data_IF_758656899514
#
_entry.id   IF_758656899514
#
_cell.length_a   1.000
_cell.length_b   1.000
_cell.length_c   1.000
_cell.angle_alpha   90.00
_cell.angle_beta   90.00
_cell.angle_gamma   90.00
#
_symmetry.space_group_name_H-M   'P 1'
#
loop_
_entity.id
_entity.type
_entity.pdbx_description
1 polymer ?
#
# COMPACT_ATOMS: atom_id res chain seq x y z
N UNK A 1 -6.29 -0.33 -10.09
CA UNK A 1 -7.69 -1.29 -10.43
C UNK A 1 -7.51 -1.78 -12.43
N UNK A 2 -7.88 -0.33 -12.97
CA UNK A 2 -8.28 -0.89 -13.91
C UNK A 2 -6.48 -1.27 -15.54
N UNK A 3 -5.18 -0.96 -14.97
CA UNK A 3 -4.14 -1.71 -15.41
C UNK A 3 -4.51 -3.01 -15.52
N UNK A 4 -4.30 -3.82 -14.23
CA UNK A 4 -5.15 -5.24 -14.04
C UNK A 4 -6.04 -5.86 -14.70
N UNK A 5 -7.52 -5.12 -14.49
CA UNK A 5 -8.38 -5.28 -15.09
C UNK A 5 -8.14 -5.30 -16.65
N UNK A 6 -7.73 -4.53 -17.22
CA UNK A 6 -7.43 -4.62 -18.83
C UNK A 6 -6.02 -5.51 -18.80
N UNK A 7 -5.57 -5.70 -18.48
CA UNK A 7 -4.29 -7.27 -18.13
C UNK A 7 -5.36 -8.71 -18.19
N UNK A 8 -6.29 -8.97 -17.56
CA UNK A 8 -6.94 -9.84 -17.44
C UNK A 8 -8.29 -9.57 -18.62
N UNK A 9 -8.44 -8.61 -19.15
CA UNK A 9 -9.20 -8.82 -20.05
C UNK A 9 -9.07 -8.72 -21.36
N UNK A 10 -7.86 -8.36 -21.22
CA UNK A 10 -6.81 -9.05 -23.10
C UNK A 10 -6.86 -10.82 -22.88
N UNK A 11 -6.79 -11.38 -22.26
CA UNK A 11 -6.34 -12.65 -21.51
C UNK A 11 -8.26 -13.34 -22.18
N UNK A 12 -9.20 -12.85 -22.43
CA UNK A 12 -10.51 -13.41 -22.51
C UNK A 12 -10.91 -13.61 -24.15
N UNK A 13 -10.61 -14.71 -24.34
CA UNK A 13 -11.32 -15.54 -25.95
C UNK A 13 -11.79 -14.62 -26.46
N UNK A 14 -13.14 -14.35 -25.74
CA UNK A 14 -14.00 -13.46 -26.71
C UNK A 14 -14.49 -12.39 -25.85
N UNK A 15 -15.18 -11.15 -26.44
CA UNK A 15 -16.03 -10.21 -25.66
C UNK A 15 -17.11 -10.92 -24.72
N UNK A 16 -17.66 -11.95 -25.07
CA UNK A 16 -18.56 -12.54 -23.72
C UNK A 16 -18.05 -12.79 -22.37
N UNK A 17 -16.49 -13.64 -22.76
CA UNK A 17 -15.54 -13.31 -21.49
C UNK A 17 -14.98 -12.56 -20.67
N UNK A 18 -14.97 -11.48 -21.34
CA UNK A 18 -14.69 -10.09 -20.08
C UNK A 18 -14.89 -9.71 -19.12
N UNK A 19 -16.38 -9.90 -18.54
CA UNK A 19 -16.51 -9.72 -17.10
C UNK A 19 -16.02 -11.17 -16.48
N UNK A 20 -15.88 -12.31 -16.98
CA UNK A 20 -15.65 -13.24 -16.09
C UNK A 20 -14.25 -13.46 -16.08
N UNK A 21 -13.49 -12.57 -16.55
CA UNK A 21 -11.89 -12.48 -16.15
C UNK A 21 -11.63 -11.46 -15.62
N UNK A 22 -12.41 -10.37 -15.41
CA UNK A 22 -12.06 -8.89 -14.66
C UNK A 22 -12.87 -9.90 -13.20
N UNK A 23 -13.74 -10.42 -12.66
CA UNK A 23 -14.20 -11.41 -11.70
C UNK A 23 -12.98 -12.49 -11.34
N UNK A 24 -12.47 -12.98 -12.57
CA UNK A 24 -11.74 -14.21 -11.58
C UNK A 24 -10.38 -13.34 -11.26
N UNK A 25 -9.56 -12.28 -11.77
CA UNK A 25 -9.02 -11.03 -11.30
C UNK A 25 -9.00 -11.03 -9.89
N UNK A 26 -10.43 -10.62 -9.72
CA UNK A 26 -11.06 -10.18 -8.14
C UNK A 26 -11.11 -11.45 -7.11
N UNK A 27 -11.43 -12.68 -7.36
CA UNK A 27 -10.89 -13.87 -6.92
C UNK A 27 -9.78 -14.08 -6.55
N UNK A 28 -8.76 -14.11 -7.53
CA UNK A 28 -7.34 -14.37 -7.04
C UNK A 28 -6.83 -13.61 -6.47
N UNK A 29 -7.31 -11.82 -6.35
CA UNK A 29 -6.85 -10.98 -5.12
C UNK A 29 -7.25 -11.22 -3.85
N UNK A 30 -8.64 -11.95 -3.76
CA UNK A 30 -9.23 -12.51 -2.24
C UNK A 30 -8.49 -13.45 -2.02
N UNK A 31 -8.35 -14.24 -3.19
CA UNK A 31 -7.68 -15.80 -2.51
C UNK A 31 -5.85 -15.28 -1.94
N UNK A 32 -5.59 -14.30 -2.43
CA UNK A 32 -4.31 -13.73 -2.20
C UNK A 32 -4.35 -13.26 -0.61
N UNK A 33 -5.45 -12.35 -0.44
CA UNK A 33 -6.07 -11.08 0.73
C UNK A 33 -6.46 -12.42 1.72
N UNK A 34 -6.84 -13.45 1.98
CA UNK A 34 -6.88 -14.56 2.49
C UNK A 34 -5.57 -15.33 3.20
N UNK A 35 -4.54 -15.46 2.01
CA UNK A 35 -3.57 -16.18 1.84
C UNK A 35 -2.22 -15.33 3.20
N UNK A 36 -2.75 -14.08 3.44
CA UNK A 36 -1.92 -13.22 3.96
C UNK A 36 -2.33 -12.71 5.19
N UNK A 37 -3.88 -13.12 5.18
CA UNK A 37 -4.66 -13.08 6.26
C UNK A 37 -4.12 -14.22 7.61
N UNK A 38 -3.76 -15.66 6.78
CA UNK A 38 -3.79 -16.71 7.47
C UNK A 38 -2.30 -16.56 7.29
N UNK A 39 -1.22 -15.97 6.86
CA UNK A 39 -0.07 -15.71 7.59
C UNK A 39 0.55 -14.71 8.81
N UNK A 40 -0.78 -13.47 8.52
CA UNK A 40 -0.39 -12.70 9.99
C UNK A 40 -1.47 -13.27 11.36
N UNK A 41 -2.60 -14.45 11.09
CA UNK A 41 -2.82 -15.04 12.10
C UNK A 41 -1.99 -16.32 12.27
N UNK A 42 -1.51 -16.89 11.89
CA UNK A 42 -0.31 -17.82 12.36
C UNK A 42 0.92 -17.12 12.89
N UNK A 43 1.49 -15.86 12.14
CA UNK A 43 2.34 -15.18 12.88
C UNK A 43 2.49 -15.32 14.17
N UNK A 44 1.34 -14.40 14.53
CA UNK A 44 0.74 -13.96 15.77
C UNK A 44 0.61 -14.79 16.97
N UNK A 45 0.26 -16.07 16.24
CA UNK A 45 -0.47 -17.27 16.96
C UNK A 45 0.69 -18.22 17.69
N UNK A 46 1.94 -17.96 16.45
CA UNK A 46 2.87 -18.58 16.39
C UNK A 46 3.87 -17.66 17.86
N UNK A 47 4.16 -16.39 17.41
CA UNK A 47 4.51 -15.05 19.04
C UNK A 47 3.97 -15.52 19.93
N UNK A 48 2.74 -16.06 20.26
CA UNK A 48 2.00 -16.30 21.47
C UNK A 48 2.70 -17.33 22.01
N UNK A 49 2.75 -18.11 21.59
CA UNK A 49 3.30 -19.85 21.89
C UNK A 49 4.93 -19.47 22.40
N UNK A 50 5.66 -18.91 21.28
CA UNK A 50 7.27 -19.11 21.63
C UNK A 50 7.51 -18.05 22.49
N UNK A 51 6.85 -17.34 23.14
CA UNK A 51 7.44 -16.37 24.21
C UNK A 51 8.06 -16.72 25.26
N UNK A 52 8.97 -16.22 26.04
CA UNK A 52 10.00 -16.69 26.67
C UNK A 52 11.27 -17.48 26.10
N UNK A 53 11.20 -17.73 24.78
CA UNK A 53 12.02 -18.66 24.07
C UNK A 53 11.50 -20.07 23.96
N UNK A 54 10.11 -20.02 24.21
CA UNK A 54 9.69 -21.59 24.42
C UNK A 54 9.84 -22.12 22.53
N UNK A 55 10.48 -23.33 22.64
CA UNK A 55 10.17 -24.32 21.36
C UNK A 55 9.13 -24.28 20.94
N UNK A 56 8.71 -24.67 19.77
CA UNK A 56 7.37 -24.90 19.47
C UNK A 56 7.33 -26.90 19.44
N UNK A 57 6.10 -27.25 20.22
CA UNK A 57 5.90 -28.68 19.81
C UNK A 57 5.06 -29.24 18.56
N UNK A 58 5.34 -29.99 18.08
CA UNK A 58 4.00 -30.33 17.07
C UNK A 58 3.15 -29.94 17.21
N UNK A 59 2.47 -30.41 18.34
CA UNK A 59 1.11 -29.91 18.61
C UNK A 59 0.63 -28.53 18.83
N UNK A 60 2.14 -27.62 19.00
CA UNK A 60 1.87 -26.50 19.06
C UNK A 60 1.88 -25.68 17.58
N UNK A 61 2.60 -26.57 16.66
CA UNK A 61 2.44 -25.99 15.31
C UNK A 61 1.06 -26.17 14.77
N UNK A 62 1.07 -27.44 14.92
CA UNK A 62 -0.95 -27.88 14.31
C UNK A 62 -1.55 -27.31 14.87
N UNK A 63 -1.65 -26.37 15.94
CA UNK A 63 -2.34 -25.31 16.94
C UNK A 63 -2.56 -24.09 16.22
N UNK A 64 -0.71 -23.42 16.03
CA UNK A 64 -1.58 -22.38 14.74
C UNK A 64 -1.64 -22.70 13.69
N UNK A 65 -1.63 -23.69 12.68
CA UNK A 65 -1.79 -23.92 11.63
C UNK A 65 -3.27 -23.42 11.66
N UNK A 66 -4.42 -24.70 12.27
CA UNK A 66 -5.32 -24.63 12.51
C UNK A 66 -5.91 -23.31 13.15
N UNK A 67 -5.86 -22.27 13.69
CA UNK A 67 -5.69 -21.24 14.47
C UNK A 67 -5.66 -20.21 12.98
N UNK A 68 -4.71 -20.33 12.32
CA UNK A 68 -4.58 -19.24 10.82
C UNK A 68 -5.66 -20.13 9.55
N UNK A 69 -5.75 -21.24 9.48
CA UNK A 69 -7.17 -21.78 8.90
C UNK A 69 -8.48 -21.40 9.25
N UNK A 70 -8.73 -21.82 10.42
CA UNK A 70 -10.03 -21.08 11.16
C UNK A 70 -10.37 -19.88 10.69
N UNK A 71 -9.25 -18.82 11.13
CA UNK A 71 -9.60 -17.32 11.06
C UNK A 71 -9.95 -16.71 9.87
N UNK A 72 -8.81 -17.57 8.81
CA UNK A 72 -9.06 -16.82 7.51
C UNK A 72 -9.90 -17.51 6.40
N UNK A 73 -10.62 -18.52 6.87
CA UNK A 73 -11.53 -19.37 6.69
C UNK A 73 -12.87 -19.02 7.06
N UNK A 74 -12.57 -18.29 8.12
CA UNK A 74 -14.04 -17.52 8.50
C UNK A 74 -14.44 -16.25 8.37
N UNK A 75 -13.05 -15.77 8.01
CA UNK A 75 -13.38 -14.21 6.75
C UNK A 75 -13.64 -14.78 5.61
N UNK A 76 -13.49 -15.62 4.96
CA UNK A 76 -13.51 -15.75 3.38
C UNK A 76 -14.82 -15.94 3.55
N UNK A 77 -15.66 -16.35 4.27
CA UNK A 77 -17.06 -17.22 4.14
C UNK A 77 -17.87 -15.98 4.82
N UNK A 78 -17.59 -15.01 5.10
CA UNK A 78 -18.44 -13.74 5.25
C UNK A 78 -18.86 -12.82 4.56
N UNK A 79 -20.07 -12.39 5.02
CA UNK A 79 -20.84 -11.84 3.22
C UNK A 79 -20.10 -10.61 2.49
N UNK A 80 -19.82 -9.65 3.38
CA UNK A 80 -19.18 -8.78 2.46
C UNK A 80 -18.22 -9.34 2.18
N UNK A 81 -17.07 -9.96 2.62
CA UNK A 81 -15.87 -9.98 1.76
C UNK A 81 -15.96 -11.58 0.08
N UNK A 82 -17.06 -12.16 0.82
CA UNK A 82 -17.66 -13.55 -0.45
C UNK A 82 -18.03 -12.78 -1.46
N UNK A 83 -19.23 -11.26 -1.28
CA UNK A 83 -19.46 -10.30 -2.19
C UNK A 83 -18.44 -9.78 -3.26
N UNK A 84 -17.85 -9.05 -1.72
CA UNK A 84 -15.94 -8.20 -2.74
C UNK A 84 -15.39 -8.84 -3.55
N UNK A 85 -15.61 -10.60 -3.73
CA UNK A 85 -14.69 -11.51 -4.61
C UNK A 85 -14.81 -11.44 -5.64
N UNK A 86 -16.22 -11.79 -5.81
CA UNK A 86 -16.94 -11.93 -6.66
C UNK A 86 -17.54 -10.77 -7.29
N UNK A 87 -17.31 -9.96 -7.54
CA UNK A 87 -17.84 -8.66 -8.04
C UNK A 87 -16.45 -7.56 -8.91
N UNK A 88 -16.71 -7.23 -10.28
CA UNK A 88 -15.82 -6.72 -10.55
C UNK A 88 -15.17 -5.17 -9.96
N UNK A 89 -15.08 -4.82 -8.97
CA UNK A 89 -14.78 -3.69 -8.01
C UNK A 89 -13.41 -3.72 -7.52
N UNK A 90 -13.03 -2.84 -6.81
CA UNK A 90 -11.35 -2.51 -6.45
C UNK A 90 -11.23 -2.99 -4.92
N UNK A 91 -12.39 -3.44 -4.61
CA UNK A 91 -12.84 -3.85 -2.93
C UNK A 91 -11.68 -5.30 -2.61
N UNK A 92 -11.77 -5.68 -3.52
CA UNK A 92 -11.00 -7.27 -3.38
C UNK A 92 -9.30 -6.85 -3.43
N UNK A 93 -9.04 -6.13 -4.62
CA UNK A 93 -7.84 -5.77 -4.38
C UNK A 93 -7.25 -4.77 -3.43
N UNK A 94 -7.92 -3.86 -2.90
CA UNK A 94 -8.14 -3.03 -1.80
C UNK A 94 -8.06 -3.87 -0.26
N UNK A 95 -8.65 -4.40 0.20
CA UNK A 95 -8.32 -6.37 0.93
C UNK A 95 -6.99 -6.58 1.03
N UNK A 96 -7.02 -7.10 -0.51
CA UNK A 96 -5.42 -7.73 -0.97
C UNK A 96 -4.25 -6.70 -0.35
N UNK A 97 -4.35 -5.70 -0.38
CA UNK A 97 -3.13 -4.99 -0.09
C UNK A 97 -3.57 -4.38 1.30
N UNK A 98 -4.69 -4.17 1.91
CA UNK A 98 -4.49 -4.32 3.17
C UNK A 98 -4.07 -5.55 4.12
N UNK A 99 -4.31 -6.59 3.61
CA UNK A 99 -3.87 -7.95 4.21
C UNK A 99 -2.52 -7.87 3.89
N UNK A 100 -1.77 -7.79 3.02
CA UNK A 100 -0.62 -7.91 2.38
C UNK A 100 0.66 -6.88 3.55
N UNK A 101 -0.02 -5.56 3.13
CA UNK A 101 0.89 -4.30 4.09
C UNK A 101 1.01 -4.97 5.58
N UNK A 102 -0.25 -4.94 6.24
CA UNK A 102 -0.06 -5.99 7.87
C UNK A 102 0.69 -6.61 8.20
N UNK A 103 1.00 -7.74 6.87
CA UNK A 103 1.87 -8.62 6.99
C UNK A 103 3.50 -8.67 6.95
N UNK A 104 3.56 -7.79 5.72
CA UNK A 104 4.65 -7.21 5.67
C UNK A 104 5.10 -6.41 6.80
N UNK A 105 4.35 -5.69 7.80
CA UNK A 105 4.88 -5.26 8.71
C UNK A 105 5.68 -6.21 10.01
N UNK A 106 4.42 -7.15 10.10
CA UNK A 106 4.86 -8.34 11.31
C UNK A 106 6.13 -8.82 10.33
N UNK A 107 6.80 -9.06 8.67
CA UNK A 107 7.78 -9.37 8.66
C UNK A 107 8.72 -7.95 9.53
N UNK A 108 8.49 -7.15 9.14
CA UNK A 108 9.79 -6.24 9.41
C UNK A 108 10.17 -6.13 10.55
N UNK A 109 8.94 -6.57 11.63
CA UNK A 109 9.45 -6.81 13.12
C UNK A 109 9.92 -8.20 13.51
N UNK A 110 9.80 -8.89 13.05
CA UNK A 110 10.27 -10.24 12.85
C UNK A 110 12.25 -9.77 12.36
N UNK A 111 12.77 -8.94 11.60
CA UNK A 111 13.86 -8.76 11.65
C UNK A 111 14.46 -7.46 11.90
N UNK A 112 13.42 -6.72 12.94
CA UNK A 112 13.81 -5.81 12.53
C UNK A 112 14.94 -5.03 13.81
N UNK A 113 15.74 -5.77 13.96
CA UNK A 113 17.41 -6.04 14.39
C UNK A 113 18.62 -6.38 13.38
N UNK A 114 18.33 -6.69 12.12
CA UNK A 114 18.91 -7.35 11.54
C UNK A 114 19.38 -6.26 10.13
N UNK A 115 20.57 -6.08 9.65
CA UNK A 115 20.73 -5.04 8.34
C UNK A 115 20.12 -5.01 7.56
N UNK A 116 19.69 -3.61 6.72
CA UNK A 116 19.03 -3.68 6.27
C UNK A 116 17.16 -3.71 6.05
N UNK A 117 16.87 -4.39 7.12
CA UNK A 117 15.38 -4.40 7.67
C UNK A 117 14.47 -3.15 7.15
N UNK A 118 14.49 -2.20 7.35
CA UNK A 118 13.85 -1.40 6.51
C UNK A 118 14.04 -0.99 5.21
N UNK A 119 13.96 -1.69 4.21
CA UNK A 119 13.51 -2.38 2.88
C UNK A 119 12.38 -2.48 3.25
N UNK A 120 11.39 -3.33 4.25
CA UNK A 120 10.43 -3.55 4.44
C UNK A 120 9.30 -2.50 4.72
N UNK A 121 9.79 -1.35 5.34
CA UNK A 121 9.12 0.02 5.73
C UNK A 121 9.14 0.46 3.82
N UNK A 122 9.91 0.62 3.06
CA UNK A 122 10.51 1.19 2.13
C UNK A 122 9.70 0.67 0.96
N UNK A 123 9.32 -0.51 0.73
CA UNK A 123 8.22 -1.84 -0.13
C UNK A 123 6.93 -1.39 0.98
N UNK A 124 6.61 -1.88 2.01
CA UNK A 124 5.40 -0.91 2.55
C UNK A 124 4.75 0.42 2.21
N UNK A 125 5.82 1.03 2.14
CA UNK A 125 5.43 2.47 1.56
C UNK A 125 4.88 2.76 0.05
N UNK A 126 5.63 2.18 -1.15
CA UNK A 126 5.69 1.93 -2.30
C UNK A 126 4.42 0.88 -2.67
N UNK A 127 3.96 -0.06 -1.34
CA UNK A 127 2.67 -0.60 -1.71
C UNK A 127 1.70 0.06 -1.28
N UNK A 128 1.52 1.34 -0.52
CA UNK A 128 0.61 2.22 0.16
C UNK A 128 0.29 3.06 -1.51
N UNK A 129 1.65 3.62 -2.00
CA UNK A 129 1.49 4.45 -2.77
C UNK A 129 0.37 3.58 -4.08
N UNK A 130 0.85 2.56 -4.19
CA UNK A 130 -0.27 1.91 -5.29
C UNK A 130 -1.15 1.55 -5.05
N UNK A 131 -1.69 1.22 -3.63
CA UNK A 131 -2.96 1.47 -3.37
C UNK A 131 -3.89 2.45 -3.42
N UNK A 132 -3.43 4.08 -3.41
CA UNK A 132 -4.18 4.80 -3.25
C UNK A 132 -4.81 4.80 -4.83
N UNK A 133 -3.95 4.32 -6.12
CA UNK A 133 -4.22 3.89 -7.44
C UNK A 133 -5.36 3.12 -7.17
N UNK A 134 -5.57 2.35 -6.60
CA UNK A 134 -6.68 1.26 -6.47
C UNK A 134 -7.73 1.96 -5.06
N UNK A 135 -7.56 1.94 -4.52
CA UNK A 135 -8.83 2.95 -3.18
C UNK A 135 -7.85 3.31 -1.81
N UNK A 136 -8.17 4.48 -1.70
CA UNK A 136 -7.46 5.10 0.02
C UNK A 136 -7.72 4.54 1.15
N UNK A 137 -8.90 3.38 1.23
CA UNK A 137 -8.45 3.32 2.70
C UNK A 137 -7.22 1.98 2.92
N UNK A 138 -6.15 1.71 2.08
CA UNK A 138 -5.41 1.25 2.84
C UNK A 138 -4.49 2.13 3.58
N UNK A 139 -4.51 3.60 3.39
CA UNK A 139 -4.22 4.06 4.67
C UNK A 139 -4.69 4.25 5.76
N UNK A 140 -5.88 3.74 6.40
CA UNK A 140 -6.04 3.20 7.52
C UNK A 140 -5.70 2.18 8.18
N UNK A 141 -4.48 0.93 7.57
CA UNK A 141 -3.59 0.61 8.14
C UNK A 141 -2.68 0.86 8.79
N UNK A 142 -2.41 2.65 8.31
CA UNK A 142 -1.54 3.01 9.74
C UNK A 142 -1.32 3.24 10.86
N UNK A 143 -1.95 3.53 11.34
CA UNK A 143 -2.20 3.55 12.96
C UNK A 143 -1.74 2.09 13.29
N UNK A 144 -2.15 1.14 13.06
CA UNK A 144 -1.37 -0.67 13.00
C UNK A 144 -0.30 -1.10 12.92
N UNK A 145 0.09 0.00 12.22
CA UNK A 145 1.57 -0.17 11.63
C UNK A 145 2.53 0.45 12.47
N UNK A 146 1.88 1.95 12.60
CA UNK A 146 2.58 2.48 13.75
C UNK A 146 2.98 1.64 15.21
N UNK A 147 1.81 1.37 15.67
CA UNK A 147 1.77 0.70 16.73
C UNK A 147 2.59 -0.98 16.32
N UNK A 148 2.91 -1.17 15.25
CA UNK A 148 3.80 -2.16 15.57
C UNK A 148 5.06 -1.76 15.32
N UNK A 149 5.25 -0.26 15.52
CA UNK A 149 6.67 -0.39 15.18
C UNK A 149 7.04 0.00 16.37
N UNK A 150 6.17 0.69 17.36
CA UNK A 150 6.40 1.21 18.44
C UNK A 150 6.68 0.21 19.68
N UNK A 151 5.16 -1.04 19.44
CA UNK A 151 5.69 -2.32 20.29
C UNK A 151 6.86 -3.46 20.30
N UNK A 152 7.34 -2.55 19.05
CA UNK A 152 8.41 -3.55 18.73
C UNK A 152 10.11 -2.49 19.39
N UNK A 153 9.95 -1.30 19.15
CA UNK A 153 10.89 -0.29 19.63
C UNK A 153 11.00 -0.26 21.25
N UNK A 154 9.89 -0.22 21.40
CA UNK A 154 10.07 0.66 22.95
C UNK A 154 9.58 -0.34 24.00
N UNK A 155 10.88 -0.64 25.42
CA UNK A 155 10.67 -1.52 26.53
C UNK A 155 9.75 -1.60 27.20
N UNK A 156 9.21 -0.17 27.50
CA UNK A 156 8.34 -0.16 28.16
C UNK A 156 7.26 0.13 27.60
N UNK A 157 6.14 0.19 27.39
CA UNK A 157 4.20 1.00 27.59
C UNK A 157 3.98 1.36 28.23
N UNK A 158 3.91 2.90 27.52
CA UNK A 158 3.74 3.96 28.54
C UNK A 158 2.55 4.60 28.13
N UNK A 159 1.65 5.73 28.68
CA UNK A 159 0.27 6.23 28.22
C UNK A 159 0.98 7.38 27.05
N UNK A 160 1.87 8.24 27.40
CA UNK A 160 2.55 9.12 27.10
C UNK A 160 3.32 8.45 25.56
N UNK A 161 3.63 7.46 25.39
CA UNK A 161 4.06 6.44 24.07
C UNK A 161 2.96 6.10 23.17
N UNK A 162 2.18 5.80 23.51
CA UNK A 162 0.83 5.31 23.34
C UNK A 162 -0.16 6.60 22.43
N UNK A 163 0.16 7.73 22.72
CA UNK A 163 -0.34 8.92 22.76
C UNK A 163 0.00 9.56 21.57
N UNK A 164 1.59 9.51 21.69
CA UNK A 164 1.99 10.06 21.01
C UNK A 164 2.37 9.28 19.57
N UNK A 165 2.23 7.74 19.62
CA UNK A 165 1.74 7.06 18.71
C UNK A 165 0.26 7.42 17.66
N UNK A 166 -0.16 7.63 18.79
CA UNK A 166 -1.49 7.75 18.17
C UNK A 166 -1.35 9.23 16.79
N UNK A 167 -1.15 10.31 17.97
CA UNK A 167 -0.39 11.36 17.01
C UNK A 167 -0.21 11.01 15.86
N UNK A 168 1.27 10.85 15.85
CA UNK A 168 2.03 9.85 14.64
C UNK A 168 1.43 9.57 13.76
N UNK A 169 0.37 8.50 14.67
CA UNK A 169 0.04 8.13 13.18
C UNK A 169 -1.28 8.86 12.22
N UNK A 170 -2.11 9.45 13.30
CA UNK A 170 -2.74 10.53 12.66
C UNK A 170 -1.99 11.57 12.03
N UNK A 171 -0.93 12.17 11.70
CA UNK A 171 -0.25 13.10 11.54
C UNK A 171 0.54 12.61 9.63
N UNK A 172 0.68 11.02 9.97
CA UNK A 172 1.04 10.60 8.91
C UNK A 172 0.05 10.22 7.98
N UNK A 173 -1.53 9.93 8.14
CA UNK A 173 -2.44 10.15 7.96
C UNK A 173 -3.33 11.25 6.89
N UNK A 174 -2.77 12.66 7.42
CA UNK A 174 -3.04 13.84 7.02
C UNK A 174 -2.03 14.34 6.09
N UNK A 175 -0.23 14.00 6.27
CA UNK A 175 0.56 14.32 5.51
C UNK A 175 0.28 14.01 4.32
N UNK A 176 -0.05 12.44 3.80
CA UNK A 176 -0.46 12.09 2.95
C UNK A 176 -1.59 11.98 1.96
N UNK A 177 -3.06 12.33 2.83
CA UNK A 177 -4.40 12.34 2.25
C UNK A 177 -4.42 14.15 2.07
N UNK A 178 -3.84 14.63 2.61
CA UNK A 178 -4.08 16.29 3.06
C UNK A 178 -2.67 17.16 2.07
N UNK A 179 -1.96 16.54 2.23
CA UNK A 179 -0.56 16.91 1.52
C UNK A 179 -0.46 16.12 0.25
N UNK A 180 0.17 15.04 0.37
CA UNK A 180 0.87 14.13 -0.79
C UNK A 180 -0.75 14.21 -1.87
N UNK A 181 -1.34 13.55 -1.71
CA UNK A 181 -2.67 13.61 -2.63
C UNK A 181 -2.74 14.74 -3.39
N UNK A 182 -3.80 15.59 -2.78
CA UNK A 182 -4.27 16.79 -3.22
C UNK A 182 -2.82 17.71 -4.14
N UNK A 183 -2.14 17.92 -3.02
CA UNK A 183 -1.08 19.05 -3.44
C UNK A 183 -0.13 18.81 -4.76
N UNK A 184 -0.23 17.95 -4.76
CA UNK A 184 1.13 16.95 -5.81
C UNK A 184 0.29 17.34 -7.03
N UNK A 185 -1.09 17.10 -6.99
CA UNK A 185 -1.91 17.24 -8.03
C UNK A 185 -2.05 18.62 -8.75
N UNK A 186 -2.60 19.48 -7.61
CA UNK A 186 -2.86 20.29 -8.28
C UNK A 186 -1.52 21.23 -8.40
N UNK A 187 -0.56 21.58 -7.45
CA UNK A 187 0.94 21.93 -7.89
C UNK A 187 1.26 21.70 -9.67
N UNK A 188 1.30 20.19 -10.08
CA UNK A 188 1.41 20.31 -10.94
C UNK A 188 0.30 20.58 -12.20
N UNK A 189 -0.91 20.91 -11.73
CA UNK A 189 -2.14 21.98 -12.79
C UNK A 189 -1.74 23.28 -12.62
N UNK A 190 -1.15 23.74 -11.64
CA UNK A 190 -0.58 25.05 -11.57
C UNK A 190 0.94 25.10 -12.43
N UNK A 191 1.37 24.02 -12.70
CA UNK A 191 2.96 23.89 -13.62
C UNK A 191 2.34 24.01 -15.06
N UNK A 192 1.28 23.02 -15.28
CA UNK A 192 0.49 22.97 -16.51
C UNK A 192 0.10 24.39 -16.88
N UNK A 193 -0.51 24.88 -16.09
CA UNK A 193 -1.52 25.88 -16.70
C UNK A 193 -0.56 27.32 -16.90
N UNK A 194 0.76 27.72 -16.05
CA UNK A 194 1.76 28.20 -16.66
C UNK A 194 2.81 27.69 -18.44
N UNK A 195 2.80 26.82 -18.38
CA UNK A 195 3.75 26.44 -19.42
C UNK A 195 2.43 26.20 -20.66
N UNK A 196 1.30 26.04 -20.94
CA UNK A 196 0.28 26.36 -21.68
C UNK A 196 0.10 27.98 -22.17
N UNK A 197 -0.26 28.56 -20.82
CA UNK A 197 -0.91 30.01 -21.14
C UNK A 197 0.41 30.77 -21.25
N UNK A 198 1.48 30.59 -20.42
CA UNK A 198 2.64 31.67 -20.71
C UNK A 198 3.62 31.09 -21.76
N UNK A 199 3.68 30.10 -21.81
CA UNK A 199 5.05 29.55 -22.88
C UNK A 199 4.66 28.87 -24.26
N UNK A 200 3.05 27.99 -24.04
CA UNK A 200 2.81 28.61 -25.74
C UNK A 200 2.93 26.93 -25.72
N UNK A 201 3.15 26.22 -24.63
CA UNK A 201 3.40 24.39 -24.96
C UNK A 201 2.11 24.29 -25.16
N UNK A 202 2.23 22.43 -25.31
CA UNK A 202 1.00 21.48 -25.29
C UNK A 202 0.73 21.06 -23.93
N UNK A 203 -0.63 21.13 -24.03
CA UNK A 203 -1.21 20.78 -22.93
C UNK A 203 -0.27 18.93 -22.35
N UNK A 204 -0.82 19.19 -20.43
CA UNK A 204 0.22 18.34 -19.96
C UNK A 204 1.86 18.61 -20.06
N UNK A 205 2.46 19.48 -20.16
CA UNK A 205 3.77 19.86 -20.52
C UNK A 205 4.78 20.25 -19.67
N UNK A 206 3.79 20.96 -18.53
CA UNK A 206 4.64 21.52 -17.37
C UNK A 206 3.88 20.75 -16.10
N UNK A 207 2.88 19.59 -16.26
CA UNK A 207 2.91 18.14 -14.82
C UNK A 207 3.76 17.41 -15.37
N UNK A 208 4.19 17.07 -16.60
CA UNK A 208 5.12 15.99 -16.76
C UNK A 208 6.62 16.60 -16.50
N UNK A 209 6.91 18.27 -16.28
CA UNK A 209 8.40 18.70 -16.09
C UNK A 209 7.86 18.60 -14.61
N UNK A 210 6.84 18.88 -14.12
CA UNK A 210 6.80 18.68 -12.54
C UNK A 210 7.23 17.67 -11.72
N UNK A 211 6.33 17.01 -12.73
CA UNK A 211 6.62 15.11 -12.06
C UNK A 211 7.94 14.69 -11.87
N UNK A 212 8.60 14.91 -13.25
CA UNK A 212 10.16 14.51 -13.60
C UNK A 212 11.05 15.48 -12.46
N UNK A 213 10.79 16.53 -12.16
CA UNK A 213 11.55 17.62 -11.44
C UNK A 213 11.51 16.91 -9.90
N UNK A 214 9.89 16.62 -9.59
CA UNK A 214 9.76 16.26 -7.87
C UNK A 214 10.61 14.70 -7.76
N UNK A 215 10.36 14.12 -8.83
CA UNK A 215 11.08 12.68 -8.84
C UNK A 215 12.64 12.92 -8.62
N UNK A 216 13.45 13.33 -9.67
CA UNK A 216 14.37 13.95 -9.56
C UNK A 216 14.99 14.68 -8.07
N UNK A 217 13.79 15.61 -7.61
CA UNK A 217 14.52 16.36 -6.15
C UNK A 217 14.79 15.40 -5.19
N UNK A 218 13.68 14.68 -5.40
CA UNK A 218 13.49 13.45 -4.09
C UNK A 218 14.66 12.46 -4.49
N UNK A 219 14.97 12.33 -5.22
CA UNK A 219 15.86 11.47 -5.76
C UNK A 219 17.46 11.57 -5.54
N UNK A 220 17.56 12.72 -5.42
CA UNK A 220 18.74 13.64 -4.98
C UNK A 220 18.89 13.97 -3.68
N UNK A 221 17.74 14.50 -2.87
CA UNK A 221 17.87 14.17 -1.50
C UNK A 221 18.09 12.96 -0.94
N UNK A 222 17.50 11.71 -1.38
CA UNK A 222 17.68 10.44 -1.12
C UNK A 222 19.29 10.32 -1.47
N UNK A 223 19.68 10.76 -2.42
CA UNK A 223 21.31 10.56 -2.76
C UNK A 223 22.03 11.20 -1.27
N UNK A 224 21.51 12.78 -1.20
CA UNK A 224 23.06 13.52 -0.51
C UNK A 224 22.49 12.97 1.01
N UNK A 225 21.30 13.05 1.30
CA UNK A 225 20.80 11.86 2.79
C UNK A 225 21.63 11.15 2.98
N UNK A 226 21.75 9.67 2.51
CA UNK A 226 22.27 8.60 2.09
C UNK A 226 24.03 8.93 2.61
N UNK A 227 24.41 10.04 1.42
CA UNK A 227 25.54 9.94 1.51
C UNK A 227 26.71 10.73 3.17
N UNK A 228 25.30 11.34 3.72
CA UNK A 228 25.71 12.04 4.80
C UNK A 228 25.15 11.18 5.86
N UNK A 229 25.03 9.96 5.60
CA UNK A 229 24.53 8.79 6.82
C UNK A 229 23.04 9.60 7.61
N UNK A 230 22.67 10.24 6.70
CA UNK A 230 21.05 10.66 8.20
C UNK A 230 19.70 9.44 7.67
N UNK A 231 20.00 8.64 8.34
CA UNK A 231 19.56 7.32 8.57
C UNK A 231 17.84 7.48 8.45
N UNK A 232 17.32 8.45 9.48
CA UNK A 232 15.96 8.43 9.87
C UNK A 232 15.83 9.61 8.46
N UNK A 233 16.13 10.62 8.01
CA UNK A 233 16.03 11.24 6.91
C UNK A 233 15.99 10.90 5.67
N UNK A 234 17.17 9.99 5.21
CA UNK A 234 16.81 9.20 4.05
C UNK A 234 15.49 8.33 4.20
N UNK A 235 15.21 7.27 4.87
CA UNK A 235 14.45 6.61 5.23
C UNK A 235 12.66 6.91 4.66
N UNK A 236 12.53 8.34 5.66
CA UNK A 236 11.38 9.36 5.25
C UNK A 236 11.29 10.04 3.67
N UNK A 237 12.75 10.29 3.58
CA UNK A 237 12.20 11.00 1.78
C UNK A 237 12.60 10.02 0.64
N UNK A 238 12.49 8.54 1.04
CA UNK A 238 12.89 6.98 -0.02
C UNK A 238 11.56 6.88 0.26
N UNK A 239 10.96 6.69 1.45
CA UNK A 239 9.42 6.38 1.35
C UNK A 239 8.43 6.99 0.92
N UNK A 240 8.75 8.67 1.04
CA UNK A 240 7.75 9.56 0.46
C UNK A 240 7.87 9.66 -1.52
N UNK A 241 9.44 8.94 -1.33
CA UNK A 241 9.79 9.04 -3.26
C UNK A 241 8.72 7.20 -3.60
N UNK A 242 8.86 6.49 -2.94
CA UNK A 242 8.01 5.00 -3.50
C UNK A 242 6.81 5.49 -3.11
N UNK A 243 6.47 6.12 -2.45
CA UNK A 243 4.87 6.45 -2.03
C UNK A 243 4.46 7.02 -3.39
N UNK A 244 5.18 8.38 -3.69
CA UNK A 244 4.60 8.65 -4.98
C UNK A 244 5.12 7.61 -6.50
N UNK A 245 5.92 7.23 -6.23
CA UNK A 245 5.63 6.10 -7.85
C UNK A 245 5.08 4.80 -7.31
N UNK A 246 4.70 4.74 -6.16
CA UNK A 246 3.15 3.57 -6.55
C UNK A 246 1.80 4.63 -6.71
N UNK A 247 1.96 5.65 -6.49
CA UNK A 247 0.85 6.77 -7.09
C UNK A 247 1.17 7.18 -8.29
N UNK A 248 1.74 6.96 -9.21
CA UNK A 248 1.84 7.63 -10.23
C UNK A 248 1.28 6.49 -11.31
N UNK A 249 0.78 5.53 -10.76
CA UNK A 249 0.07 4.35 -11.00
C UNK A 249 -1.57 5.13 -11.66
N UNK A 250 -1.75 5.98 -10.59
CA UNK A 250 -3.34 6.88 -11.38
C UNK A 250 -3.08 7.56 -12.27
N UNK A 251 -1.79 7.80 -12.87
CA UNK A 251 -1.67 9.04 -14.13
C UNK A 251 -2.84 8.03 -15.08
N UNK A 252 -2.93 6.51 -15.35
CA UNK A 252 -3.71 5.97 -16.13
C UNK A 252 -5.14 6.00 -15.97
N UNK A 253 -5.42 7.05 -15.18
CA UNK A 253 -6.80 7.59 -15.12
C UNK A 253 -6.93 8.98 -16.07
N UNK A 254 -6.23 10.27 -15.80
CA UNK A 254 -6.01 11.16 -16.51
C UNK A 254 -5.31 10.68 -17.81
N UNK A 255 -4.90 9.77 -18.38
CA UNK A 255 -4.38 9.88 -19.47
C UNK A 255 -5.80 9.13 -20.50
N UNK A 256 -6.12 8.30 -19.98
CA UNK A 256 -7.24 7.82 -20.46
C UNK A 256 -8.89 8.61 -20.85
N UNK A 257 -8.68 9.64 -19.69
CA UNK A 257 -9.66 11.05 -19.54
C UNK A 257 -9.28 11.89 -21.11
N UNK A 258 -7.63 12.24 -21.04
CA UNK A 258 -7.16 12.60 -22.46
C UNK A 258 -7.80 12.29 -23.76
N UNK A 259 -7.89 10.83 -23.49
CA UNK A 259 -8.16 10.43 -25.05
C UNK A 259 -10.06 10.27 -25.31
N UNK A 260 -10.56 10.84 -24.63
CA UNK A 260 -11.76 11.09 -24.88
C UNK A 260 -12.79 10.03 -24.47
N UNK A 261 -12.46 8.78 -23.97
CA UNK A 261 -13.73 7.69 -23.78
C UNK A 261 -15.61 7.82 -24.04
N UNK A 262 -15.82 7.15 -24.83
CA UNK A 262 -17.09 7.41 -24.70
C UNK A 262 -17.70 7.38 -23.12
N UNK A 263 -17.61 6.80 -22.12
CA UNK A 263 -17.65 6.65 -20.58
C UNK A 263 -16.42 7.19 -19.63
N UNK A 264 -16.24 8.33 -19.49
CA UNK A 264 -15.30 8.75 -18.14
C UNK A 264 -15.52 9.25 -16.95
N UNK A 265 -16.26 7.87 -16.28
CA UNK A 265 -16.79 7.67 -14.83
C UNK A 265 -15.51 7.94 -14.22
N UNK A 266 -14.61 8.28 -13.64
CA UNK A 266 -13.32 8.56 -12.94
C UNK A 266 -13.21 10.09 -12.54
#
# INVERSE_FOLDING_TARGET
FMLLARLATILAPSTYYVPHMVNAMNCLASAFCILFLFWTITHLARRILTRQGAELTKANIVAVLGTGAVGALAYTFTDTFWFSAIEGEVYALSSMFTALVVWLMLKWEEQADQPHSMRWIVLIAYLMGLSIGVHILNLLTVPALVFIYYFRKTQRITFKGIAVSTLISGAILVFINSIIIPHTVYIGALFDLFFVNSLGLPVNSGLVFFVVALLGALGMGVYFTHKKGRTVLNLVLLSTLMILIGYSSYASVTIRAAANPPMNSN
#
